data_IF_665600226457
#
_entry.id   IF_665600226457
#
_cell.length_a   1.000
_cell.length_b   1.000
_cell.length_c   1.000
_cell.angle_alpha   90.00
_cell.angle_beta   90.00
_cell.angle_gamma   90.00
#
_symmetry.space_group_name_H-M   'P 1'
#
loop_
_entity.id
_entity.type
_entity.pdbx_description
1 polymer ?
#
# COMPACT_ATOMS: atom_id res chain seq x y z
N UNK A 1 36.22 0.37 -43.81
CA UNK A 1 35.44 1.83 -42.87
C UNK A 1 34.06 0.96 -42.22
N UNK A 2 33.09 0.77 -43.71
CA UNK A 2 31.69 0.11 -43.07
C UNK A 2 31.85 -0.74 -42.40
N UNK A 3 32.81 -1.94 -41.88
CA UNK A 3 32.81 -2.73 -41.00
C UNK A 3 33.23 -2.17 -39.47
N UNK A 4 33.88 -0.99 -39.65
CA UNK A 4 34.68 -0.84 -38.59
C UNK A 4 33.25 -0.05 -37.82
N UNK A 5 32.57 1.00 -38.35
CA UNK A 5 31.62 1.11 -38.49
C UNK A 5 30.54 0.37 -37.35
N UNK A 6 30.13 -0.37 -37.95
CA UNK A 6 29.27 -1.62 -38.12
C UNK A 6 29.84 -2.33 -36.45
N UNK A 7 30.96 -2.48 -36.32
CA UNK A 7 31.30 -2.97 -34.73
C UNK A 7 31.18 -1.92 -34.03
N UNK A 8 31.91 -0.41 -34.20
CA UNK A 8 31.52 0.52 -33.17
C UNK A 8 30.17 0.53 -32.85
N UNK A 9 29.16 0.40 -33.70
CA UNK A 9 27.47 0.42 -32.99
C UNK A 9 27.01 -0.46 -32.26
N UNK A 10 27.78 -1.43 -32.89
CA UNK A 10 27.44 -2.96 -32.34
C UNK A 10 27.76 -2.75 -30.36
N UNK A 11 28.75 -2.39 -30.42
CA UNK A 11 29.90 -2.53 -29.59
C UNK A 11 28.82 -1.50 -28.08
N UNK A 12 28.31 -0.21 -28.96
CA UNK A 12 27.81 0.27 -28.22
C UNK A 12 26.00 0.31 -27.74
N UNK A 13 25.45 -0.49 -28.47
CA UNK A 13 24.21 -1.08 -28.47
C UNK A 13 24.25 -1.85 -27.39
N UNK A 14 25.06 -2.94 -27.29
CA UNK A 14 25.70 -3.69 -26.17
C UNK A 14 25.78 -3.64 -24.95
N UNK A 15 26.93 -2.54 -24.66
CA UNK A 15 27.12 -1.52 -23.47
C UNK A 15 25.69 -1.30 -22.45
N UNK A 16 25.15 -0.44 -23.55
CA UNK A 16 23.32 0.16 -23.55
C UNK A 16 23.29 -0.84 -22.28
N UNK A 17 22.68 -1.73 -23.02
CA UNK A 17 21.37 -2.79 -22.92
C UNK A 17 22.18 -3.08 -21.18
N UNK A 18 23.67 -3.48 -20.93
CA UNK A 18 24.46 -3.93 -19.51
C UNK A 18 24.17 -2.83 -18.24
N UNK A 19 24.06 -1.72 -19.17
CA UNK A 19 24.17 -0.42 -18.29
C UNK A 19 22.53 -0.01 -17.42
N UNK A 20 21.71 -0.17 -18.19
CA UNK A 20 20.06 -0.50 -17.69
C UNK A 20 20.10 -1.46 -16.97
N UNK A 21 20.54 -2.83 -17.05
CA UNK A 21 20.32 -4.13 -16.22
C UNK A 21 21.04 -3.75 -14.72
N UNK A 22 21.74 -2.95 -14.78
CA UNK A 22 22.66 -3.17 -13.35
C UNK A 22 21.97 -2.19 -12.91
N UNK A 23 22.04 -0.68 -13.48
CA UNK A 23 20.89 0.37 -13.08
C UNK A 23 19.64 -0.09 -12.24
N UNK A 24 18.85 -0.66 -12.76
CA UNK A 24 17.38 -1.80 -12.23
C UNK A 24 18.06 -2.36 -11.14
N UNK A 25 18.92 -3.35 -11.39
CA UNK A 25 19.39 -4.43 -10.14
C UNK A 25 19.56 -3.25 -8.77
N UNK A 26 20.63 -2.30 -9.02
CA UNK A 26 20.97 -1.34 -8.24
C UNK A 26 19.62 -1.07 -7.37
N UNK A 27 19.14 -0.16 -8.04
CA UNK A 27 17.88 1.02 -7.53
C UNK A 27 16.72 -0.26 -6.66
N UNK A 28 16.29 -1.43 -7.37
CA UNK A 28 15.62 -2.66 -6.57
C UNK A 28 16.60 -2.63 -5.34
N UNK A 29 17.78 -2.89 -5.24
CA UNK A 29 18.12 -3.68 -4.27
C UNK A 29 18.68 -2.69 -2.92
N UNK A 30 18.28 -0.66 -3.34
CA UNK A 30 18.77 -0.05 -2.69
C UNK A 30 17.54 0.49 -2.32
N UNK A 31 16.37 0.57 -2.44
CA UNK A 31 15.41 0.87 -2.55
C UNK A 31 13.64 0.51 -2.66
N UNK A 32 14.19 -1.24 -3.34
CA UNK A 32 12.98 -1.84 -2.85
C UNK A 32 12.02 -1.29 -4.76
N UNK A 33 12.44 -0.39 -5.17
CA UNK A 33 11.47 0.31 -6.55
C UNK A 33 13.02 0.14 -7.48
N UNK A 34 11.56 -0.39 -8.55
CA UNK A 34 12.87 -0.22 -10.05
C UNK A 34 13.20 1.26 -10.58
N UNK A 35 13.99 1.47 -11.67
CA UNK A 35 14.00 2.97 -11.78
C UNK A 35 12.74 3.78 -12.38
N UNK A 36 12.24 3.03 -13.20
CA UNK A 36 10.53 3.90 -13.82
C UNK A 36 9.62 3.99 -12.46
N UNK A 37 9.86 3.32 -11.38
CA UNK A 37 8.73 3.01 -10.43
C UNK A 37 9.24 4.45 -9.54
N UNK A 38 10.73 4.87 -9.31
CA UNK A 38 11.28 6.43 -9.11
C UNK A 38 10.49 7.45 -9.98
N UNK A 39 10.27 7.21 -11.16
CA UNK A 39 10.37 8.34 -12.13
C UNK A 39 8.63 8.66 -11.81
N UNK A 40 7.89 7.25 -11.66
CA UNK A 40 6.80 7.34 -11.89
C UNK A 40 5.95 8.14 -10.33
N UNK A 41 6.89 7.33 -9.06
CA UNK A 41 6.74 8.33 -7.79
C UNK A 41 7.03 9.59 -7.66
N UNK A 42 7.93 10.51 -8.67
CA UNK A 42 8.34 11.84 -8.42
C UNK A 42 7.54 12.48 -9.52
N UNK A 43 6.99 11.72 -10.72
CA UNK A 43 5.75 12.69 -11.44
C UNK A 43 4.07 12.89 -10.80
N UNK A 44 3.51 11.49 -10.03
CA UNK A 44 2.55 11.39 -9.54
C UNK A 44 2.82 11.79 -8.42
N UNK A 45 3.52 12.22 -7.51
CA UNK A 45 3.54 12.32 -6.27
C UNK A 45 3.28 11.62 -4.85
N UNK A 46 3.50 10.46 -5.57
CA UNK A 46 2.97 9.31 -4.70
C UNK A 46 4.02 8.34 -3.96
N UNK A 47 3.87 7.04 -3.15
CA UNK A 47 5.13 5.93 -2.70
C UNK A 47 5.16 5.28 -3.95
N UNK A 48 5.32 4.69 -5.23
CA UNK A 48 4.59 3.24 -6.36
C UNK A 48 6.10 2.78 -6.63
N UNK A 49 5.66 1.34 -6.48
CA UNK A 49 6.43 0.29 -6.15
C UNK A 49 6.23 -0.96 -7.32
N UNK A 50 6.77 -1.48 -8.18
CA UNK A 50 6.40 -2.50 -8.79
C UNK A 50 6.92 -3.94 -7.89
N UNK A 51 7.64 -4.44 -7.33
CA UNK A 51 7.97 -4.91 -6.18
C UNK A 51 6.74 -4.93 -5.02
N UNK A 52 5.90 -3.91 -4.97
CA UNK A 52 5.22 -3.81 -3.83
C UNK A 52 4.01 -4.73 -4.31
N UNK A 53 3.70 -4.60 -5.57
CA UNK A 53 2.75 -5.06 -6.44
C UNK A 53 2.55 -6.81 -6.62
N UNK A 54 4.00 -6.68 -6.81
CA UNK A 54 3.95 -8.42 -6.93
C UNK A 54 4.29 -9.17 -5.43
N UNK A 55 4.16 -8.20 -4.34
CA UNK A 55 3.74 -8.90 -3.08
C UNK A 55 2.11 -9.04 -2.82
N UNK A 56 1.31 -8.64 -3.82
CA UNK A 56 -0.03 -8.45 -3.68
C UNK A 56 -0.67 -6.97 -3.09
N UNK A 57 0.31 -5.87 -2.81
CA UNK A 57 -0.17 -4.79 -2.26
C UNK A 57 -0.82 -3.89 -3.34
N UNK A 58 -1.22 -3.03 -3.25
CA UNK A 58 -1.36 -2.43 -4.63
C UNK A 58 -0.34 -1.32 -5.27
N UNK A 59 0.00 -1.01 -6.14
CA UNK A 59 0.90 -0.31 -6.87
C UNK A 59 1.60 0.77 -6.08
N UNK A 60 0.86 1.79 -6.20
CA UNK A 60 0.80 3.02 -5.01
C UNK A 60 0.39 2.89 -3.49
N UNK A 61 1.30 3.38 -2.61
CA UNK A 61 0.94 2.83 -1.10
C UNK A 61 -0.48 3.53 -0.92
N UNK A 62 -0.38 4.99 -1.27
CA UNK A 62 -1.80 5.58 -1.23
C UNK A 62 -3.19 5.24 -1.97
N UNK A 63 -2.75 4.10 -2.35
CA UNK A 63 -4.24 3.47 -3.55
C UNK A 63 -4.39 2.28 -2.38
N UNK A 64 -3.57 1.99 -1.29
CA UNK A 64 -4.28 0.91 -0.97
C UNK A 64 -5.48 0.72 0.05
N UNK A 65 -6.54 0.20 0.09
CA UNK A 65 -7.95 0.18 0.25
C UNK A 65 -7.53 -0.23 1.96
N UNK A 66 -7.72 0.49 3.23
CA UNK A 66 -7.80 0.15 4.11
C UNK A 66 -9.73 0.18 4.66
N UNK A 67 -9.75 -1.02 5.14
CA UNK A 67 -11.21 -1.49 5.74
C UNK A 67 -11.47 -0.54 6.80
N UNK A 68 -12.26 0.35 6.63
CA UNK A 68 -12.39 0.87 7.90
C UNK A 68 -13.60 -0.29 8.54
N UNK A 69 -12.75 -0.25 9.49
CA UNK A 69 -13.46 -1.65 10.46
C UNK A 69 -14.14 -0.93 11.67
N UNK A 70 -15.59 -1.11 11.54
CA UNK A 70 -16.79 0.03 11.98
C UNK A 70 -16.87 -1.17 13.20
N UNK A 71 -16.09 -0.77 14.52
CA UNK A 71 -16.20 -1.78 15.46
C UNK A 71 -17.66 -1.42 16.53
N UNK A 72 -18.25 -1.95 16.93
CA UNK A 72 -19.51 -1.60 17.77
C UNK A 72 -19.09 -2.01 19.56
N UNK A 73 -18.21 -1.86 20.40
CA UNK A 73 -18.55 -2.00 21.49
C UNK A 73 -19.07 -1.88 22.91
N UNK A 74 -20.43 -2.92 23.29
CA UNK A 74 -21.42 -2.48 24.21
C UNK A 74 -20.56 -3.02 25.50
N UNK A 75 -20.49 -2.53 26.52
CA UNK A 75 -20.61 -2.99 27.70
C UNK A 75 -21.63 -3.66 28.32
N UNK A 76 -21.59 -4.91 28.68
CA UNK A 76 -22.50 -5.93 29.68
C UNK A 76 -21.73 -6.15 30.70
N UNK A 77 -23.02 -7.01 31.66
CA UNK A 77 -22.27 -6.95 33.17
C UNK A 77 -21.28 -7.69 33.51
N UNK A 78 -20.87 -8.73 32.46
CA UNK A 78 -19.69 -9.51 32.47
C UNK A 78 -18.24 -9.09 31.95
N UNK A 79 -18.69 -8.60 30.77
CA UNK A 79 -17.37 -8.42 29.91
C UNK A 79 -17.97 -7.46 28.76
N UNK A 80 -16.73 -6.77 28.27
CA UNK A 80 -17.17 -5.76 26.63
C UNK A 80 -17.36 -6.81 25.46
N UNK A 81 -18.38 -6.53 24.86
CA UNK A 81 -18.64 -7.83 23.62
C UNK A 81 -18.72 -6.56 22.75
N UNK A 82 -18.06 -6.71 21.64
CA UNK A 82 -17.95 -5.95 20.26
C UNK A 82 -17.92 -6.70 19.23
N UNK A 83 -18.76 -6.14 18.17
CA UNK A 83 -19.59 -6.28 17.11
C UNK A 83 -19.38 -5.49 15.56
N UNK A 84 -19.01 -6.28 14.58
CA UNK A 84 -18.88 -5.85 13.21
C UNK A 84 -19.90 -4.77 12.67
N UNK A 85 -21.05 -5.10 13.45
CA UNK A 85 -22.46 -4.16 12.95
C UNK A 85 -23.26 -3.60 14.23
N UNK A 86 -23.54 -2.45 14.29
CA UNK A 86 -24.43 -2.15 15.26
C UNK A 86 -25.35 -3.15 15.67
N UNK A 87 -25.89 -3.51 17.02
CA UNK A 87 -26.51 -4.15 17.49
C UNK A 87 -28.30 -3.45 17.78
N UNK A 88 -28.43 -2.09 17.16
CA UNK A 88 -29.79 -1.67 17.90
C UNK A 88 -29.65 -0.55 17.09
N UNK A 89 -30.67 -0.04 15.69
CA UNK A 89 -31.19 1.43 15.42
C UNK A 89 -31.54 2.06 16.07
N UNK A 90 -31.44 2.40 17.19
CA UNK A 90 -32.70 3.10 18.10
C UNK A 90 -31.94 4.11 18.60
N UNK A 91 -32.54 5.34 19.45
CA UNK A 91 -32.12 6.24 20.37
C UNK A 91 -32.09 5.53 21.81
N UNK A 92 -30.72 4.88 22.16
CA UNK A 92 -30.11 4.56 24.07
C UNK A 92 -30.76 6.10 24.58
N UNK A 93 -31.39 6.20 25.13
CA UNK A 93 -31.59 6.88 26.38
C UNK A 93 -30.87 6.71 27.71
N UNK A 94 -29.88 7.47 27.86
CA UNK A 94 -29.42 6.92 29.14
C UNK A 94 -30.46 6.56 30.27
N UNK A 95 -30.39 5.37 30.71
CA UNK A 95 -30.90 5.35 32.08
C UNK A 95 -30.20 5.58 33.41
N UNK A 96 -30.46 6.49 33.74
CA UNK A 96 -29.32 7.20 34.57
C UNK A 96 -28.98 5.92 35.73
N UNK A 97 -28.10 5.61 36.21
CA UNK A 97 -27.37 4.73 36.79
C UNK A 97 -28.15 4.91 38.49
N UNK A 98 -29.29 4.20 38.77
CA UNK A 98 -29.70 4.97 39.82
C UNK A 98 -31.24 3.92 40.07
N UNK A 99 -30.77 2.90 40.41
CA UNK A 99 -32.01 1.90 40.39
C UNK A 99 -33.00 1.86 41.67
N UNK A 100 -33.86 2.61 41.64
CA UNK A 100 -34.75 2.99 42.71
C UNK A 100 -36.25 2.14 41.98
N UNK A 101 -36.11 0.79 42.38
CA UNK A 101 -37.61 -0.13 42.01
C UNK A 101 -38.83 0.63 42.53
N UNK A 102 -39.85 1.24 41.26
CA UNK A 102 -41.34 1.63 41.75
C UNK A 102 -41.59 0.38 42.61
N UNK A 103 -41.93 0.67 43.89
CA UNK A 103 -43.16 -0.17 44.27
C UNK A 103 -44.58 -0.56 43.77
#
# INVERSE_FOLDING_TARGET
>A
MKRLLAIFTVCMLAAGCAGIIGAEGVSVMATEKTVVDHVISLSSGKNCSTIRKDLGMTYCEEDEITPAMNVFCYRTLGEITCYDRPVFDGKQERVRQGGEKPR
#
